data_IF_911909579347
#
_entry.id   IF_911909579347
#
_cell.length_a   1.000
_cell.length_b   1.000
_cell.length_c   1.000
_cell.angle_alpha   90.00
_cell.angle_beta   90.00
_cell.angle_gamma   90.00
#
_symmetry.space_group_name_H-M   'P 1'
#
loop_
_entity.id
_entity.type
_entity.pdbx_description
1 polymer ?
#
# COMPACT_ATOMS: atom_id res chain seq x y z
N UNK A 1 20.31 -24.31 -12.94
CA UNK A 1 19.21 -24.04 -13.30
C UNK A 1 19.14 -22.97 -12.39
N UNK A 2 18.56 -21.37 -12.37
CA UNK A 2 18.59 -20.69 -11.73
C UNK A 2 16.98 -20.62 -11.15
N UNK A 3 16.90 -20.90 -10.00
CA UNK A 3 15.84 -20.91 -8.90
C UNK A 3 15.23 -19.38 -9.37
N UNK A 4 14.43 -18.88 -9.95
CA UNK A 4 13.74 -17.37 -10.47
C UNK A 4 12.91 -17.32 -8.62
N UNK A 5 13.10 -16.65 -8.18
CA UNK A 5 12.12 -16.38 -6.88
C UNK A 5 11.24 -15.61 -7.16
N UNK A 6 9.97 -16.14 -7.19
CA UNK A 6 8.56 -15.49 -7.40
C UNK A 6 7.92 -14.59 -6.58
N UNK A 7 9.43 -13.31 -6.48
CA UNK A 7 9.51 -12.29 -5.08
C UNK A 7 8.54 -11.36 -5.99
N UNK A 8 7.83 -10.92 -5.90
CA UNK A 8 6.79 -9.75 -5.82
C UNK A 8 7.28 -8.33 -5.45
N UNK A 9 7.90 -7.68 -6.00
CA UNK A 9 8.45 -6.33 -5.51
C UNK A 9 7.75 -5.20 -5.53
N UNK A 10 7.40 -4.27 -4.31
CA UNK A 10 6.34 -3.35 -4.46
C UNK A 10 6.97 -1.93 -4.39
N UNK A 11 6.69 -1.64 -5.42
CA UNK A 11 6.66 0.18 -4.69
C UNK A 11 6.00 1.19 -4.01
N UNK A 12 6.59 1.55 -2.97
CA UNK A 12 5.86 2.12 -1.87
C UNK A 12 6.10 3.90 -1.99
N UNK A 13 5.49 4.87 -1.67
CA UNK A 13 5.61 6.21 -2.00
C UNK A 13 4.70 6.35 -0.35
N UNK A 14 5.72 6.84 0.50
CA UNK A 14 6.03 7.27 1.82
C UNK A 14 5.31 8.35 2.23
N UNK A 15 4.31 9.68 1.23
CA UNK A 15 4.12 10.48 1.29
C UNK A 15 3.80 11.11 2.92
N UNK A 16 3.65 12.22 3.27
CA UNK A 16 2.89 13.27 4.45
C UNK A 16 1.91 13.34 4.51
N UNK A 17 1.01 13.30 3.79
CA UNK A 17 -0.14 13.36 3.38
C UNK A 17 -1.41 12.47 3.07
N UNK A 18 -0.52 11.48 1.70
CA UNK A 18 -0.92 10.65 1.54
C UNK A 18 0.36 9.64 0.84
N UNK A 19 -0.26 8.21 0.84
CA UNK A 19 0.58 6.90 1.05
C UNK A 19 -0.17 6.20 -0.37
N UNK A 20 1.15 5.55 -1.15
CA UNK A 20 0.29 4.86 -2.49
C UNK A 20 1.43 3.22 -2.55
N UNK A 21 0.64 2.50 -2.84
CA UNK A 21 1.51 1.01 -3.20
C UNK A 21 1.47 0.88 -5.03
N UNK A 22 2.49 0.44 -5.20
CA UNK A 22 2.31 0.07 -6.85
C UNK A 22 3.05 -1.65 -7.21
N UNK A 23 2.89 -2.17 -8.39
CA UNK A 23 3.53 -3.38 -8.62
C UNK A 23 3.91 -3.16 -9.88
N UNK A 24 4.92 -4.34 -10.35
CA UNK A 24 4.78 -3.99 -12.23
C UNK A 24 4.64 -5.52 -12.30
N UNK A 25 3.44 -5.72 -13.21
CA UNK A 25 2.58 -6.71 -13.35
C UNK A 25 3.35 -7.98 -14.48
N UNK A 26 2.58 -8.68 -15.11
CA UNK A 26 3.25 -9.71 -15.99
C UNK A 26 3.38 -8.90 -17.74
N UNK A 27 3.11 -8.08 -17.82
CA UNK A 27 2.85 -7.64 -19.12
C UNK A 27 4.07 -6.28 -18.87
N UNK A 28 4.47 -6.33 -17.89
CA UNK A 28 5.64 -5.28 -17.34
C UNK A 28 5.17 -3.24 -16.98
N UNK A 29 3.30 -3.65 -16.79
CA UNK A 29 2.75 -2.49 -16.44
C UNK A 29 2.95 -2.53 -15.48
N UNK A 30 3.15 -0.59 -15.35
CA UNK A 30 2.87 -0.29 -13.47
C UNK A 30 1.30 -0.38 -13.19
N UNK A 31 1.06 -0.98 -11.63
CA UNK A 31 -0.53 -1.23 -11.11
C UNK A 31 -0.66 -0.45 -10.50
N UNK A 32 -1.44 0.58 -9.48
CA UNK A 32 -1.27 0.71 -8.24
C UNK A 32 -2.11 0.08 -7.71
N UNK A 33 -2.22 -0.51 -6.14
CA UNK A 33 -2.63 -1.36 -5.47
C UNK A 33 -4.01 -0.01 -4.80
N UNK A 34 -5.29 -1.08 -4.98
CA UNK A 34 -6.21 -0.31 -4.25
C UNK A 34 -5.98 -0.65 -2.69
N UNK A 35 -6.66 0.28 -1.63
CA UNK A 35 -6.84 0.07 -0.20
C UNK A 35 -8.18 -0.64 -0.43
N UNK A 36 -7.99 -1.23 0.80
CA UNK A 36 -9.06 -1.74 1.80
C UNK A 36 -10.42 -0.74 1.61
N UNK A 37 -10.19 0.40 1.30
CA UNK A 37 -11.73 0.77 0.90
C UNK A 37 -11.56 1.24 -0.69
N UNK A 38 -10.98 0.43 -1.60
CA UNK A 38 -11.09 0.52 -2.74
C UNK A 38 -10.62 1.70 -3.56
N UNK A 39 -9.62 2.31 -3.01
CA UNK A 39 -9.11 3.68 -3.16
C UNK A 39 -7.77 3.49 -3.45
N UNK A 40 -7.03 4.48 -4.75
CA UNK A 40 -5.70 4.55 -4.94
C UNK A 40 -4.89 5.21 -4.05
N UNK A 41 -5.28 5.84 -2.90
CA UNK A 41 -4.33 6.08 -2.37
C UNK A 41 -5.10 6.23 -0.80
N UNK A 42 -4.03 5.67 0.30
CA UNK A 42 -4.23 6.08 1.17
C UNK A 42 -3.97 7.48 2.34
N UNK A 43 -4.66 7.73 3.37
CA UNK A 43 -4.17 9.07 3.84
C UNK A 43 -3.42 8.42 4.95
N UNK A 44 -2.00 9.25 4.75
CA UNK A 44 -0.76 9.21 6.12
C UNK A 44 -1.07 9.45 7.25
N UNK A 45 -2.21 8.94 8.06
CA UNK A 45 -2.54 9.19 9.14
C UNK A 45 -2.81 7.87 9.99
N UNK A 46 -2.34 7.90 11.41
CA UNK A 46 -2.51 6.45 12.21
C UNK A 46 -3.20 7.50 13.77
N UNK A 47 -4.71 6.43 13.79
CA UNK A 47 -5.47 6.49 15.39
C UNK A 47 -4.76 5.95 15.94
N UNK A 48 -4.45 5.79 17.66
CA UNK A 48 -4.73 5.34 18.14
C UNK A 48 -5.74 5.50 19.47
N UNK A 49 -6.63 4.65 19.40
CA UNK A 49 -8.44 4.76 20.05
C UNK A 49 -8.22 4.77 21.82
N UNK A 50 -9.07 4.88 22.31
CA UNK A 50 -9.17 5.04 24.05
C UNK A 50 -8.55 3.40 24.24
N UNK A 51 -8.94 2.64 23.24
CA UNK A 51 -8.92 0.59 23.64
C UNK A 51 -7.56 0.25 23.28
N UNK A 52 -6.53 0.94 22.49
CA UNK A 52 -5.35 0.92 21.87
C UNK A 52 -5.39 -0.01 20.63
N UNK A 53 -6.47 0.84 19.93
CA UNK A 53 -6.67 -0.08 19.11
C UNK A 53 -6.17 1.04 17.91
N UNK A 54 -5.21 -0.08 16.37
CA UNK A 54 -4.53 1.01 15.69
C UNK A 54 -5.29 1.09 14.48
N UNK A 55 -5.69 2.12 14.15
CA UNK A 55 -6.56 2.68 12.80
C UNK A 55 -5.69 3.41 11.61
N UNK A 56 -5.88 3.03 10.59
CA UNK A 56 -4.74 3.39 9.89
C UNK A 56 -5.71 4.08 8.36
N UNK A 57 -5.11 5.02 7.69
CA UNK A 57 -5.76 5.27 6.37
C UNK A 57 -7.08 6.29 6.51
N UNK A 58 -8.16 6.26 5.69
CA UNK A 58 -9.33 6.36 5.94
C UNK A 58 -10.38 7.02 7.29
N UNK A 59 -10.19 5.92 8.09
CA UNK A 59 -11.44 5.57 9.14
C UNK A 59 -10.24 5.91 10.22
N UNK A 60 -9.21 6.60 9.95
CA UNK A 60 -8.47 7.21 11.58
C UNK A 60 -8.80 8.66 11.65
#
# INVERSE_FOLDING_TARGET
MRWRILIMILGIDLGTTYSVGAYIDKENDAQVILNSEGKLMTPSVVLVDSENEIIVGDVA
#
